data_IF_731108194501
#
_entry.id   IF_731108194501
#
_cell.length_a   1.000
_cell.length_b   1.000
_cell.length_c   1.000
_cell.angle_alpha   90.00
_cell.angle_beta   90.00
_cell.angle_gamma   90.00
#
_symmetry.space_group_name_H-M   'P 1'
#
loop_
_entity.id
_entity.type
_entity.pdbx_description
1 polymer ?
#
# COMPACT_ATOMS: atom_id res chain seq x y z
N UNK A 1 14.11 18.58 -2.92
CA UNK A 1 12.84 18.57 -3.91
C UNK A 1 12.12 17.96 -3.17
N UNK A 2 10.51 18.40 -3.39
CA UNK A 2 9.44 17.68 -2.86
C UNK A 2 9.07 16.41 -3.54
N UNK A 3 8.49 14.91 -2.87
CA UNK A 3 8.24 13.87 -3.36
C UNK A 3 7.22 14.51 -4.71
N UNK A 4 7.46 14.10 -6.26
CA UNK A 4 6.60 14.08 -6.76
C UNK A 4 4.62 13.34 -6.83
N UNK A 5 4.76 12.70 -5.40
CA UNK A 5 3.38 12.02 -4.82
C UNK A 5 3.04 12.23 -3.83
N UNK A 6 1.81 12.24 -3.77
CA UNK A 6 0.81 12.63 -2.26
C UNK A 6 0.56 11.19 -1.78
N UNK A 7 0.17 10.79 -0.41
CA UNK A 7 -0.04 9.45 -0.30
C UNK A 7 -1.62 10.71 0.20
N UNK A 8 -2.74 9.13 0.68
CA UNK A 8 -3.64 8.95 0.99
C UNK A 8 -4.36 8.02 1.41
N UNK A 9 -4.46 7.65 2.79
CA UNK A 9 -4.87 6.63 3.13
C UNK A 9 -6.68 6.24 3.76
N UNK A 10 -7.26 5.21 3.13
CA UNK A 10 -8.76 5.48 3.14
C UNK A 10 -8.99 4.76 4.84
N UNK A 11 -10.46 4.94 5.12
CA UNK A 11 -10.73 4.37 6.11
C UNK A 11 -10.50 2.95 6.72
N UNK A 12 -10.69 2.05 4.84
CA UNK A 12 -10.54 0.57 5.53
C UNK A 12 -8.71 0.03 5.73
N UNK A 13 -8.05 1.33 4.95
CA UNK A 13 -6.72 0.92 5.05
C UNK A 13 -6.42 1.24 6.72
N UNK A 14 -7.03 2.43 7.66
CA UNK A 14 -6.65 2.43 8.41
C UNK A 14 -7.14 1.47 9.36
N UNK A 15 -8.33 1.04 9.47
CA UNK A 15 -8.59 0.26 10.06
C UNK A 15 -7.84 -1.24 10.55
N UNK A 16 -7.43 -1.36 9.30
CA UNK A 16 -6.27 -2.64 8.71
C UNK A 16 -5.14 -2.74 9.80
N UNK A 17 -4.72 -1.66 9.94
CA UNK A 17 -3.52 -1.03 9.95
C UNK A 17 -3.63 -1.00 11.76
N UNK A 18 -4.78 -0.65 12.18
CA UNK A 18 -5.03 -0.54 13.23
C UNK A 18 -5.23 -1.44 14.63
N UNK A 19 -5.33 -2.54 13.46
CA UNK A 19 -5.30 -4.38 14.07
C UNK A 19 -3.68 -4.99 14.28
N UNK A 20 -3.22 -4.30 13.95
CA UNK A 20 -1.33 -4.65 13.74
C UNK A 20 -0.96 -4.38 14.70
N UNK A 21 0.69 -5.00 15.36
CA UNK A 21 1.22 -4.01 16.09
C UNK A 21 1.94 -3.28 16.43
N UNK A 22 2.16 -2.16 16.80
CA UNK A 22 2.69 -1.35 16.65
C UNK A 22 3.79 -1.01 15.97
N UNK A 23 4.83 -2.21 15.78
CA UNK A 23 6.22 -2.12 15.38
C UNK A 23 5.68 -2.54 13.96
N UNK A 24 4.76 -3.35 13.40
CA UNK A 24 4.58 -3.49 12.02
C UNK A 24 3.96 -2.11 11.50
N UNK A 25 3.17 -1.57 12.40
CA UNK A 25 2.17 -0.03 11.60
C UNK A 25 3.18 0.46 11.05
N UNK A 26 4.20 1.08 11.95
CA UNK A 26 5.27 1.57 11.71
C UNK A 26 6.28 1.10 10.80
N UNK A 27 6.41 0.16 10.42
CA UNK A 27 7.44 -0.58 9.49
C UNK A 27 6.82 -0.53 8.09
N UNK A 28 5.16 -0.59 8.07
CA UNK A 28 4.34 -0.62 6.84
C UNK A 28 4.17 0.65 6.35
N UNK A 29 4.29 1.51 7.09
CA UNK A 29 4.29 3.00 6.98
C UNK A 29 5.65 3.59 6.53
N UNK A 30 6.74 3.39 7.38
CA UNK A 30 8.26 3.52 6.94
C UNK A 30 8.80 2.85 5.52
N UNK A 31 8.25 1.54 5.18
CA UNK A 31 8.29 1.39 3.59
C UNK A 31 7.91 1.51 2.69
N UNK A 32 6.51 2.63 3.37
CA UNK A 32 5.97 3.70 2.00
C UNK A 32 6.31 4.67 2.00
N UNK A 33 6.63 5.05 2.72
CA UNK A 33 7.34 6.43 2.41
C UNK A 33 8.91 6.33 1.91
N UNK A 34 9.47 5.49 2.23
CA UNK A 34 10.90 5.53 1.93
C UNK A 34 11.00 4.70 0.65
N UNK A 35 10.38 3.89 0.22
CA UNK A 35 10.45 2.95 -1.17
C UNK A 35 9.13 3.29 -2.29
N UNK A 36 8.03 2.97 -1.54
CA UNK A 36 6.96 3.22 -2.76
C UNK A 36 6.44 5.31 -3.05
N UNK A 37 7.03 5.64 -2.35
CA UNK A 37 6.94 7.41 -2.65
C UNK A 37 7.57 7.89 -3.31
N UNK A 38 9.07 7.32 -3.16
CA UNK A 38 9.90 7.91 -4.09
C UNK A 38 9.63 6.91 -5.51
N UNK A 39 9.19 5.96 -5.44
CA UNK A 39 8.85 4.95 -6.77
C UNK A 39 8.09 4.36 -6.66
N UNK A 40 7.04 4.41 -7.15
CA UNK A 40 5.73 3.40 -7.14
C UNK A 40 5.71 2.50 -8.19
N UNK A 41 6.51 3.46 -8.87
CA UNK A 41 6.30 1.83 -10.31
C UNK A 41 7.16 1.06 -10.17
N UNK A 42 8.32 1.36 -9.63
CA UNK A 42 9.19 0.59 -9.27
C UNK A 42 9.37 -0.55 -8.84
N UNK A 43 8.27 -0.12 -7.54
CA UNK A 43 8.48 -0.91 -6.00
C UNK A 43 6.70 -1.27 -6.00
N UNK A 44 6.06 -1.08 -6.56
CA UNK A 44 4.44 -1.43 -6.80
C UNK A 44 4.66 -2.37 -7.81
N UNK A 45 3.35 -2.98 -7.92
CA UNK A 45 3.11 -4.01 -8.90
C UNK A 45 1.63 -3.84 -9.55
N UNK A 46 1.39 -3.93 -10.60
CA UNK A 46 0.08 -3.63 -11.24
C UNK A 46 -0.82 -5.01 -11.56
N UNK A 47 -1.47 -5.45 -11.22
CA UNK A 47 -2.01 -6.82 -10.97
C UNK A 47 -3.09 -6.89 -12.18
N UNK A 48 -2.59 -8.08 -12.91
CA UNK A 48 -3.25 -8.51 -14.30
C UNK A 48 -4.87 -8.83 -14.03
N UNK A 49 -5.83 -8.29 -14.79
CA UNK A 49 -7.52 -8.69 -14.43
C UNK A 49 -7.69 -8.01 -13.33
N UNK A 50 -7.24 -7.60 -12.50
CA UNK A 50 -8.26 -6.81 -11.28
C UNK A 50 -8.72 -5.92 -11.61
N UNK A 51 -10.60 -5.67 -11.45
CA UNK A 51 -10.64 -4.61 -11.54
C UNK A 51 -11.32 -4.26 -10.28
N UNK A 52 -11.95 -2.54 -10.14
CA UNK A 52 -12.28 -2.19 -9.27
C UNK A 52 -11.05 -1.30 -8.54
N UNK A 53 -11.44 -0.86 -7.32
CA UNK A 53 -9.95 -0.06 -6.17
C UNK A 53 -9.08 -1.19 -5.90
N UNK A 54 -7.56 -0.87 -5.98
CA UNK A 54 -6.76 -1.03 -5.14
C UNK A 54 -6.22 -2.41 -6.30
N UNK A 55 -5.91 -1.42 -7.42
CA UNK A 55 -5.40 -2.46 -8.47
C UNK A 55 -3.80 -2.66 -8.28
N UNK A 56 -2.72 -2.51 -8.05
CA UNK A 56 -1.56 -2.43 -7.71
C UNK A 56 -1.18 -3.03 -5.98
N UNK A 57 -0.30 -3.53 -5.98
CA UNK A 57 0.34 -4.40 -4.56
C UNK A 57 1.56 -3.38 -4.19
N UNK A 58 1.80 -3.69 -3.20
CA UNK A 58 2.88 -3.21 -2.75
C UNK A 58 3.25 -4.03 -1.13
N UNK A 59 4.51 -4.61 -1.27
CA UNK A 59 4.82 -5.95 -0.74
C UNK A 59 5.95 -5.47 0.69
N UNK A 60 5.70 -5.62 1.90
CA UNK A 60 5.93 -5.03 3.08
C UNK A 60 6.24 -6.06 4.36
N UNK A 61 7.24 -7.27 3.82
CA UNK A 61 7.84 -8.71 4.15
C UNK A 61 6.04 -9.55 4.14
N UNK A 62 5.78 -10.08 5.30
CA UNK A 62 4.10 -10.82 5.26
C UNK A 62 3.24 -10.06 4.71
N UNK A 63 3.08 -9.18 4.66
CA UNK A 63 1.89 -8.01 4.16
C UNK A 63 2.04 -7.51 2.88
N UNK A 64 0.74 -7.52 2.58
CA UNK A 64 0.27 -6.85 1.05
C UNK A 64 -0.53 -5.92 1.14
N UNK A 65 -0.42 -4.88 0.82
CA UNK A 65 -1.11 -3.50 0.43
C UNK A 65 -1.41 -3.58 -0.56
N UNK A 66 -2.68 -3.19 -0.95
CA UNK A 66 -3.46 -2.64 -2.17
C UNK A 66 -3.51 -1.48 -2.20
N UNK A 67 -3.16 -0.56 -3.35
CA UNK A 67 -3.68 1.08 -3.67
C UNK A 67 -3.32 0.77 -5.28
N UNK A 68 -3.75 2.58 -5.29
CA UNK A 68 -3.60 3.10 -7.08
C UNK A 68 -2.95 4.18 -7.17
N UNK A 69 -2.56 4.48 -8.15
CA UNK A 69 -1.90 5.88 -8.76
C UNK A 69 -2.84 6.17 -9.60
N UNK A 70 -3.07 7.39 -8.99
CA UNK A 70 -4.19 8.30 -9.75
C UNK A 70 -3.37 9.49 -9.87
N UNK A 71 -2.98 10.11 -10.88
CA UNK A 71 -2.24 11.02 -11.37
C UNK A 71 -0.55 11.03 -10.27
N UNK A 72 -0.66 12.17 -9.19
CA UNK A 72 0.41 11.84 -8.26
C UNK A 72 -0.48 11.91 -7.04
N UNK A 73 -1.15 11.24 -6.78
CA UNK A 73 -2.14 10.30 -5.98
C UNK A 73 -1.52 9.06 -5.68
N UNK A 74 -1.43 8.44 -4.60
CA UNK A 74 -1.07 7.09 -4.21
C UNK A 74 -2.45 6.98 -2.98
N UNK A 75 -3.39 6.18 -3.34
CA UNK A 75 -4.26 5.77 -2.80
C UNK A 75 -4.40 4.49 -1.95
N UNK A 76 -4.31 4.40 -0.83
CA UNK A 76 -3.86 3.03 0.03
C UNK A 76 -5.62 2.05 0.51
N UNK A 77 -5.90 1.21 -0.19
CA UNK A 77 -7.30 0.69 0.42
C UNK A 77 -6.76 -0.40 1.61
N UNK A 78 -6.32 -1.38 1.51
CA UNK A 78 -6.27 -2.72 2.54
C UNK A 78 -4.60 -2.83 2.64
N UNK A 79 -4.52 -3.18 4.02
CA UNK A 79 -3.63 -3.96 4.11
C UNK A 79 -4.04 -5.43 4.57
N UNK A 80 -3.38 -6.51 3.99
CA UNK A 80 -3.68 -7.99 4.27
C UNK A 80 -2.20 -8.60 4.61
N UNK A 81 -2.45 -9.92 5.79
CA UNK A 81 -1.37 -10.71 5.92
C UNK A 81 -1.48 -11.32 5.13
N UNK A 82 -0.39 -11.89 4.24
CA UNK A 82 -0.13 -13.09 3.61
C UNK A 82 -0.93 -14.26 3.03
N UNK A 83 -1.74 -14.76 4.60
CA UNK A 83 -2.19 -15.78 5.18
C UNK A 83 -3.84 -15.45 4.84
N UNK A 84 -3.73 -14.23 4.61
CA UNK A 84 -5.39 -13.69 4.50
C UNK A 84 -5.52 -13.78 3.23
N UNK A 85 -4.72 -13.61 2.17
CA UNK A 85 -5.44 -13.34 0.47
C UNK A 85 -4.99 -15.05 0.14
N UNK A 86 -6.27 -15.44 -0.56
CA UNK A 86 -6.83 -16.58 -0.95
C UNK A 86 -6.71 -16.39 -2.40
N UNK A 87 -5.80 -16.79 -3.40
CA UNK A 87 -5.78 -16.80 -5.03
C UNK A 87 -6.98 -17.90 -5.66
#
# INVERSE_FOLDING_TARGET
MAAPFELRYTRSFLADLEKLESSVQRRILRAIETKLLPDPFGHGRKLVGKTGPGQWRFRVGDYRIRFDIEGRLLLFYRVRHRREIYE
#
